data_IF_222712346062
#
_entry.id   IF_222712346062
#
_cell.length_a   1.000
_cell.length_b   1.000
_cell.length_c   1.000
_cell.angle_alpha   90.00
_cell.angle_beta   90.00
_cell.angle_gamma   90.00
#
_symmetry.space_group_name_H-M   'P 1'
#
loop_
_entity.id
_entity.type
_entity.pdbx_description
1 polymer ?
#
# COMPACT_ATOMS: atom_id res chain seq x y z
N UNK A 1 5.54 22.17 22.28
CA UNK A 1 3.53 21.64 21.94
C UNK A 1 3.64 20.13 22.34
N UNK A 2 2.64 19.61 23.02
CA UNK A 2 2.51 18.36 23.08
C UNK A 2 1.36 18.12 22.11
N UNK A 3 1.94 17.06 20.85
CA UNK A 3 0.56 16.27 20.10
C UNK A 3 0.20 15.13 20.10
N UNK A 4 -1.20 15.38 20.80
CA UNK A 4 -2.01 14.21 21.34
C UNK A 4 -2.29 13.39 19.96
N UNK A 5 -1.49 12.14 20.25
CA UNK A 5 -1.91 11.09 18.94
C UNK A 5 -3.00 10.37 19.01
N UNK A 6 -4.23 10.69 18.76
CA UNK A 6 -5.39 9.99 18.82
C UNK A 6 -5.18 8.44 18.37
N UNK A 7 -5.39 7.33 19.03
CA UNK A 7 -5.65 6.67 18.63
C UNK A 7 -6.96 5.76 18.69
N UNK A 8 -8.16 5.61 17.49
CA UNK A 8 -9.29 5.99 17.66
C UNK A 8 -9.52 4.01 17.83
N UNK A 9 -9.01 3.08 17.22
CA UNK A 9 -8.92 1.67 16.96
C UNK A 9 -8.09 0.89 18.25
N UNK A 10 -8.38 -0.17 19.05
CA UNK A 10 -7.18 -0.88 19.51
C UNK A 10 -6.99 -1.83 18.46
N UNK A 11 -5.88 -2.49 19.38
CA UNK A 11 -4.96 -3.49 18.13
C UNK A 11 -6.06 -4.66 17.47
N UNK A 12 -6.67 -5.05 18.08
CA UNK A 12 -7.27 -5.95 17.85
C UNK A 12 -8.12 -5.33 16.54
N UNK A 13 -8.92 -4.60 16.33
CA UNK A 13 -9.64 -3.90 15.21
C UNK A 13 -8.75 -3.55 14.15
N UNK A 14 -7.84 -3.16 14.53
CA UNK A 14 -6.62 -2.49 13.27
C UNK A 14 -5.84 -4.06 12.70
N UNK A 15 -5.74 -5.16 13.84
CA UNK A 15 -5.54 -6.69 12.99
C UNK A 15 -6.87 -7.27 12.24
N UNK A 16 -8.14 -7.02 13.15
CA UNK A 16 -9.24 -7.84 12.06
C UNK A 16 -9.41 -6.52 10.52
N UNK A 17 -9.27 -5.47 10.33
CA UNK A 17 -9.22 -4.59 9.79
C UNK A 17 -8.20 -5.03 8.46
N UNK A 18 -7.41 -4.96 8.94
CA UNK A 18 -5.85 -6.02 8.04
C UNK A 18 -6.20 -7.19 7.42
N UNK A 19 -6.79 -8.01 8.26
CA UNK A 19 -6.72 -9.76 7.60
C UNK A 19 -8.35 -9.33 6.31
N UNK A 20 -9.09 -8.64 7.15
CA UNK A 20 -10.61 -8.64 6.17
C UNK A 20 -10.01 -7.87 4.39
N UNK A 21 -8.86 -6.93 5.02
CA UNK A 21 -8.38 -6.57 3.41
C UNK A 21 -7.72 -6.90 2.48
N UNK A 22 -6.76 -8.20 3.38
CA UNK A 22 -5.88 -9.16 2.88
C UNK A 22 -7.21 -10.66 1.99
N UNK A 23 -7.76 -10.55 2.38
CA UNK A 23 -8.96 -11.26 2.35
C UNK A 23 -10.28 -10.94 1.10
N UNK A 24 -10.32 -9.38 1.13
CA UNK A 24 -10.75 -9.10 0.00
C UNK A 24 -9.78 -8.81 -1.60
N UNK A 25 -8.38 -8.21 -1.01
CA UNK A 25 -7.45 -8.53 -1.91
C UNK A 25 -7.31 -9.98 -2.90
N UNK A 26 -7.30 -11.22 -2.19
CA UNK A 26 -6.98 -12.47 -2.51
C UNK A 26 -8.71 -12.93 -3.03
N UNK A 27 -9.48 -13.03 -2.96
CA UNK A 27 -11.01 -13.06 -2.73
C UNK A 27 -11.85 -12.36 -4.33
N UNK A 28 -11.55 -11.03 -3.98
CA UNK A 28 -12.32 -10.14 -5.07
C UNK A 28 -11.21 -9.65 -5.73
N UNK A 29 -9.92 -9.16 -5.51
CA UNK A 29 -9.12 -8.43 -6.07
C UNK A 29 -9.10 -7.12 -6.77
N UNK A 30 -8.52 -6.43 -7.34
CA UNK A 30 -8.63 -5.27 -8.07
C UNK A 30 -8.64 -4.92 -9.75
N UNK A 31 -10.03 -4.18 -10.09
CA UNK A 31 -10.13 -4.27 -11.82
C UNK A 31 -8.87 -3.04 -11.81
N UNK A 32 -7.85 -3.22 -13.09
CA UNK A 32 -6.97 -3.01 -13.43
C UNK A 32 -7.11 -2.19 -14.90
N UNK A 33 -7.46 -1.96 -15.82
CA UNK A 33 -8.12 -1.36 -17.27
C UNK A 33 -6.69 -1.11 -17.41
N UNK A 34 -5.80 -2.11 -17.67
CA UNK A 34 -4.08 -1.97 -18.41
C UNK A 34 -3.83 -2.94 -18.13
N UNK A 35 -3.96 -3.58 -19.65
CA UNK A 35 -3.04 -5.10 -20.17
C UNK A 35 -1.70 -5.15 -19.39
N UNK A 36 -0.80 -3.99 -20.13
CA UNK A 36 0.49 -3.75 -19.28
C UNK A 36 0.67 -3.88 -17.65
N UNK A 37 0.07 -3.63 -16.76
CA UNK A 37 -0.11 -3.64 -15.77
C UNK A 37 -0.41 -4.93 -14.79
N UNK A 38 -1.47 -5.60 -15.33
CA UNK A 38 -2.01 -6.35 -15.37
C UNK A 38 -0.78 -8.03 -15.77
N UNK A 39 0.01 -7.70 -16.85
CA UNK A 39 1.07 -9.15 -17.26
C UNK A 39 2.24 -8.63 -16.00
N UNK A 40 2.41 -6.83 -15.36
CA UNK A 40 3.42 -6.94 -14.40
C UNK A 40 3.40 -7.47 -13.27
N UNK A 41 1.97 -7.50 -12.89
CA UNK A 41 1.36 -8.44 -11.78
C UNK A 41 1.16 -9.50 -11.80
N UNK A 42 1.21 -10.54 -13.18
CA UNK A 42 0.93 -11.93 -12.99
C UNK A 42 3.11 -11.99 -13.04
N UNK A 43 3.41 -11.36 -13.20
CA UNK A 43 5.10 -11.65 -13.20
C UNK A 43 5.48 -11.99 -11.33
N UNK A 44 4.53 -10.75 -10.98
CA UNK A 44 4.53 -10.65 -9.48
C UNK A 44 3.89 -11.41 -8.04
N UNK A 45 2.94 -12.78 -9.08
CA UNK A 45 2.63 -13.72 -8.44
C UNK A 45 1.29 -13.06 -8.47
N UNK A 46 0.62 -12.81 -8.84
CA UNK A 46 -0.96 -12.21 -8.80
C UNK A 46 -1.91 -13.52 -9.80
N UNK A 47 -2.94 -13.26 -9.64
CA UNK A 47 -3.87 -14.35 -10.34
C UNK A 47 -4.59 -13.45 -10.61
N UNK A 48 -4.52 -13.28 -12.53
CA UNK A 48 -5.24 -12.37 -13.02
C UNK A 48 -6.34 -12.64 -14.01
N UNK A 49 -7.01 -12.22 -14.19
CA UNK A 49 -8.21 -12.25 -14.79
C UNK A 49 -8.61 -11.43 -16.39
N UNK A 50 -8.01 -11.50 -17.16
CA UNK A 50 -7.59 -10.78 -18.33
C UNK A 50 -9.05 -10.37 -19.17
N UNK A 51 -10.06 -11.13 -19.04
CA UNK A 51 -10.87 -10.76 -19.63
C UNK A 51 -11.88 -9.56 -18.84
N UNK A 52 -12.09 -9.76 -17.64
CA UNK A 52 -12.66 -8.98 -16.46
C UNK A 52 -11.75 -7.55 -16.25
N UNK A 53 -10.53 -8.13 -16.95
CA UNK A 53 -9.32 -6.63 -15.92
C UNK A 53 -8.95 -6.93 -14.42
N UNK A 54 -9.08 -8.36 -14.02
CA UNK A 54 -9.50 -8.19 -12.36
C UNK A 54 -8.01 -8.75 -11.77
N UNK A 55 -7.23 -8.38 -10.78
CA UNK A 55 -5.86 -8.96 -10.40
C UNK A 55 -6.13 -9.44 -9.01
N UNK A 56 -6.32 -10.63 -8.82
CA UNK A 56 -6.31 -11.05 -6.91
C UNK A 56 -4.96 -11.22 -6.42
N UNK A 57 -4.35 -10.13 -5.41
CA UNK A 57 -3.49 -10.69 -4.63
C UNK A 57 -3.36 -11.07 -3.62
N UNK A 58 -2.20 -12.25 -3.89
CA UNK A 58 -2.57 -13.04 -2.37
C UNK A 58 -1.82 -12.69 -1.61
N UNK A 59 -1.80 -12.88 -0.43
CA UNK A 59 -1.08 -12.50 1.27
C UNK A 59 0.10 -12.60 0.87
N UNK A 60 1.25 -13.53 0.47
CA UNK A 60 2.18 -13.47 0.58
C UNK A 60 3.16 -12.39 -0.21
N UNK A 61 2.45 -12.35 -1.80
CA UNK A 61 2.23 -11.22 -2.46
C UNK A 61 2.62 -9.82 -2.13
N UNK A 62 1.67 -9.12 -0.86
CA UNK A 62 1.13 -8.36 -0.46
C UNK A 62 2.40 -8.52 0.80
N UNK A 63 2.68 -9.15 1.91
CA UNK A 63 3.61 -9.20 2.27
C UNK A 63 4.75 -9.16 1.92
N UNK A 64 5.26 -9.28 0.96
CA UNK A 64 6.43 -9.20 0.25
C UNK A 64 6.71 -7.81 -0.46
N UNK A 65 5.92 -7.31 -1.05
CA UNK A 65 5.80 -6.04 -1.58
C UNK A 65 6.01 -4.92 -0.13
N UNK A 66 5.23 -5.33 1.08
CA UNK A 66 5.30 -4.41 1.66
C UNK A 66 6.35 -4.35 2.60
N UNK A 67 7.80 -5.67 2.79
CA UNK A 67 8.92 -5.63 3.10
C UNK A 67 9.98 -5.05 2.35
N UNK A 68 9.84 -4.83 0.99
CA UNK A 68 10.50 -4.37 0.23
C UNK A 68 9.79 -2.79 -0.11
N UNK A 69 8.99 -2.48 0.71
CA UNK A 69 8.51 -0.58 0.69
C UNK A 69 9.40 -0.13 1.65
N UNK A 70 10.76 0.81 1.27
CA UNK A 70 11.04 1.72 2.02
C UNK A 70 10.18 2.29 3.16
N UNK A 71 10.23 2.27 4.63
CA UNK A 71 9.76 2.73 5.68
C UNK A 71 10.38 4.66 5.79
N UNK A 72 10.82 5.32 5.19
CA UNK A 72 11.20 6.56 5.01
C UNK A 72 12.29 6.43 3.41
N UNK A 73 11.41 7.80 2.86
CA UNK A 73 12.72 8.32 1.67
C UNK A 73 12.66 9.84 1.80
N UNK A 74 13.33 10.42 0.99
CA UNK A 74 13.10 11.48 0.41
C UNK A 74 12.77 12.23 -0.66
N UNK A 75 11.47 13.13 -0.73
CA UNK A 75 10.59 13.38 -1.82
C UNK A 75 11.64 14.57 -2.53
N UNK A 76 12.76 14.52 -3.89
CA UNK A 76 13.21 15.65 -3.66
C UNK A 76 12.63 16.69 -4.68
N UNK A 77 12.66 17.74 -3.85
CA UNK A 77 12.81 19.21 -4.49
C UNK A 77 13.05 20.12 -5.88
N UNK A 78 12.59 20.67 -6.62
CA UNK A 78 13.69 21.23 -7.69
C UNK A 78 14.33 22.31 -7.03
N UNK A 79 14.48 22.63 -6.07
CA UNK A 79 15.57 23.42 -5.32
C UNK A 79 15.62 22.46 -3.71
N UNK A 80 16.76 21.58 -3.64
CA UNK A 80 16.79 20.92 -2.40
C UNK A 80 16.56 21.36 -1.17
N UNK A 81 16.56 22.39 -0.84
CA UNK A 81 16.49 23.38 0.63
C UNK A 81 14.78 22.64 0.94
N UNK A 82 14.34 22.53 0.34
CA UNK A 82 12.73 22.20 0.45
C UNK A 82 12.32 20.84 0.63
N UNK A 83 13.68 19.72 0.07
CA UNK A 83 13.62 18.49 0.12
C UNK A 83 12.74 17.50 1.32
N UNK A 84 11.93 17.12 1.53
CA UNK A 84 10.73 16.62 2.15
C UNK A 84 11.44 15.07 2.66
N UNK A 85 11.35 14.91 4.17
CA UNK A 85 11.44 13.22 4.91
C UNK A 85 10.26 12.36 5.02
N UNK A 86 10.05 11.56 4.13
CA UNK A 86 8.50 10.92 4.68
C UNK A 86 9.06 9.48 5.77
N UNK A 87 8.04 9.87 6.33
CA UNK A 87 7.04 10.12 6.67
C UNK A 87 7.19 11.06 7.59
N UNK A 88 6.73 12.37 7.39
CA UNK A 88 7.23 13.85 7.97
C UNK A 88 6.29 13.67 9.40
N UNK A 89 6.98 14.42 10.16
CA UNK A 89 6.47 14.68 11.39
C UNK A 89 5.87 16.65 11.93
N UNK A 90 5.25 16.79 10.80
CA UNK A 90 5.15 18.19 10.54
C UNK A 90 4.23 18.48 9.69
N UNK A 91 2.94 19.40 10.40
CA UNK A 91 1.85 19.36 9.28
C UNK A 91 1.78 20.44 8.07
N UNK A 92 1.40 20.41 7.21
CA UNK A 92 0.71 19.51 6.76
C UNK A 92 1.39 17.91 6.99
N UNK A 93 1.17 17.00 7.08
CA UNK A 93 1.46 15.57 7.41
C UNK A 93 0.83 15.34 5.77
N UNK A 94 2.38 15.75 4.84
CA UNK A 94 2.58 14.81 3.64
C UNK A 94 3.52 13.66 3.71
#
# INVERSE_FOLDING_TARGET
>A
MAVSRLRFLEKDEEDLIHDLSLEVLNDIGVRIPSKQTLEMLVDAGAVVDFNSEIAKLPESMVNDALSRAPKSFTVGARDNKYDVKLPTRTYPYV
#
